data_IF_646644646921
#
_entry.id   IF_646644646921
#
_cell.length_a   1.000
_cell.length_b   1.000
_cell.length_c   1.000
_cell.angle_alpha   90.00
_cell.angle_beta   90.00
_cell.angle_gamma   90.00
#
_symmetry.space_group_name_H-M   'P 1'
#
loop_
_entity.id
_entity.type
_entity.pdbx_description
1 polymer ?
#
# COMPACT_ATOMS: atom_id res chain seq x y z
N UNK A 1 10.86 -7.07 1.05
CA UNK A 1 9.51 -5.95 1.22
C UNK A 1 8.85 -6.91 1.79
N UNK A 2 7.67 -6.64 2.63
CA UNK A 2 6.84 -7.19 3.74
C UNK A 2 5.61 -7.56 3.28
N UNK A 3 5.48 -7.55 2.21
CA UNK A 3 3.91 -8.34 1.96
C UNK A 3 3.27 -8.03 2.74
N UNK A 4 2.82 -7.32 3.99
CA UNK A 4 1.81 -6.74 4.83
C UNK A 4 0.41 -6.89 4.16
N UNK A 5 -0.50 -7.11 4.52
CA UNK A 5 -2.25 -6.19 4.50
C UNK A 5 -1.88 -5.26 5.67
N UNK A 6 -2.97 -4.30 4.77
CA UNK A 6 -2.72 -2.93 5.18
C UNK A 6 -4.02 -2.48 5.76
N UNK A 7 -4.53 -1.95 6.80
CA UNK A 7 -5.36 -0.56 6.73
C UNK A 7 -5.19 0.62 6.52
N UNK A 8 -5.28 1.14 6.07
CA UNK A 8 -4.95 3.11 5.31
C UNK A 8 -6.24 3.43 5.71
N UNK A 9 -6.03 4.56 7.10
CA UNK A 9 -6.76 5.87 7.05
C UNK A 9 -5.74 7.36 6.60
N UNK A 10 -6.08 7.66 5.54
CA UNK A 10 -5.56 8.78 5.30
C UNK A 10 -6.40 9.99 6.57
N UNK A 11 -5.21 11.04 6.33
CA UNK A 11 -5.44 12.05 7.14
C UNK A 11 -6.12 13.19 6.29
N UNK A 12 -7.12 13.55 6.90
CA UNK A 12 -8.29 14.65 5.98
C UNK A 12 -7.62 15.75 5.89
N UNK A 13 -6.76 15.94 6.78
CA UNK A 13 -6.50 18.05 6.49
C UNK A 13 -5.24 17.62 5.32
N UNK A 14 -4.76 16.24 5.14
CA UNK A 14 -3.50 16.86 4.06
C UNK A 14 -3.81 16.85 3.02
N UNK A 15 -2.64 17.30 2.22
CA UNK A 15 -2.73 17.24 0.58
C UNK A 15 -3.25 16.25 -0.28
N UNK A 16 -4.26 15.62 -1.12
CA UNK A 16 -4.67 14.31 -1.64
C UNK A 16 -3.85 13.11 -1.41
N UNK A 17 -2.64 13.29 -1.45
CA UNK A 17 -1.48 12.24 -2.26
C UNK A 17 -1.52 10.66 -0.97
N UNK A 18 -2.07 11.15 -0.12
CA UNK A 18 -2.35 9.75 1.10
C UNK A 18 -3.28 9.46 0.38
N UNK A 19 -4.39 9.52 0.34
CA UNK A 19 -5.37 9.03 -0.58
C UNK A 19 -5.12 8.20 -1.79
N UNK A 20 -4.75 9.09 -2.42
CA UNK A 20 -4.29 8.29 -3.94
C UNK A 20 -3.12 7.28 -4.18
N UNK A 21 -2.28 7.52 -2.66
CA UNK A 21 -1.49 5.97 -2.41
C UNK A 21 -2.12 4.97 -2.10
N UNK A 22 -3.30 5.09 -1.03
CA UNK A 22 -4.32 4.24 -0.19
C UNK A 22 -5.13 3.43 -1.32
N UNK A 23 -5.91 4.57 -2.33
CA UNK A 23 -6.41 3.74 -3.35
C UNK A 23 -5.84 3.35 -4.28
N UNK A 24 -4.26 3.40 -4.83
CA UNK A 24 -3.55 2.93 -4.84
C UNK A 24 -3.39 0.99 -4.71
N UNK A 25 -3.52 1.52 -3.39
CA UNK A 25 -3.01 -0.43 -2.69
C UNK A 25 -4.59 -1.11 -2.65
N UNK A 26 -6.09 -0.33 -2.09
CA UNK A 26 -6.48 -0.99 -1.97
C UNK A 26 -7.30 -1.35 -2.88
N UNK A 27 -7.64 -0.69 -4.08
CA UNK A 27 -8.03 -1.34 -5.49
C UNK A 27 -7.59 -2.42 -6.01
N UNK A 28 -6.28 -2.72 -5.67
CA UNK A 28 -5.67 -3.82 -6.03
C UNK A 28 -5.48 -5.07 -5.08
N UNK A 29 -6.40 -4.88 -3.73
CA UNK A 29 -6.77 -5.72 -2.78
C UNK A 29 -5.38 -5.74 -1.80
N UNK A 30 -4.12 -5.10 -2.08
CA UNK A 30 -3.55 -5.07 -0.47
C UNK A 30 -3.62 -4.51 0.08
N UNK A 31 -4.84 -3.82 0.40
CA UNK A 31 -5.30 -2.91 1.67
C UNK A 31 -6.65 -2.67 1.47
N UNK A 32 -6.96 -2.05 2.60
CA UNK A 32 -8.24 -1.87 3.10
C UNK A 32 -8.37 -0.12 3.42
N UNK A 33 -8.96 0.72 2.48
CA UNK A 33 -9.21 2.20 3.04
C UNK A 33 -9.99 2.15 4.02
N UNK A 34 -9.67 2.93 4.95
CA UNK A 34 -11.12 3.28 5.79
C UNK A 34 -10.91 5.12 5.92
N UNK A 35 -11.97 5.74 5.69
CA UNK A 35 -12.01 7.01 6.10
C UNK A 35 -11.65 7.17 7.65
N UNK A 36 -11.12 8.71 7.94
CA UNK A 36 -10.98 8.99 9.16
C UNK A 36 -11.95 9.02 9.90
N UNK A 37 -13.32 9.69 9.52
CA UNK A 37 -14.37 9.64 9.93
C UNK A 37 -14.93 8.75 11.02
N UNK A 38 -14.76 7.42 10.22
CA UNK A 38 -15.04 6.21 10.53
C UNK A 38 -14.50 5.36 11.50
N UNK A 39 -13.25 5.61 11.11
CA UNK A 39 -11.96 5.07 12.17
C UNK A 39 -12.56 4.46 13.16
N UNK A 40 -12.87 5.56 14.08
CA UNK A 40 -13.26 4.93 15.64
C UNK A 40 -14.22 3.87 15.74
N UNK A 41 -15.14 3.70 15.02
CA UNK A 41 -15.87 2.46 15.27
C UNK A 41 -15.39 1.49 14.55
N UNK A 42 -14.59 1.67 13.46
CA UNK A 42 -14.65 0.77 12.05
C UNK A 42 -13.24 -0.16 12.51
N UNK A 43 -12.13 0.45 13.34
CA UNK A 43 -11.49 -0.06 12.86
C UNK A 43 -10.69 -1.45 13.79
N UNK A 44 -11.65 -1.60 15.24
CA UNK A 44 -11.11 -2.88 15.72
C UNK A 44 -12.24 -3.99 15.13
N UNK A 45 -13.73 -3.83 14.89
CA UNK A 45 -14.25 -4.73 14.43
C UNK A 45 -14.03 -5.64 12.80
N UNK A 46 -13.13 -4.15 11.99
CA UNK A 46 -12.30 -4.50 10.50
C UNK A 46 -11.07 -5.63 10.86
N UNK A 47 -10.80 -5.32 12.30
CA UNK A 47 -9.28 -6.25 12.60
C UNK A 47 -10.07 -7.59 12.61
N UNK A 48 -10.77 -7.47 13.76
CA UNK A 48 -11.13 -8.56 13.79
C UNK A 48 -11.91 -9.72 12.98
N UNK A 49 -12.35 -9.27 12.27
CA UNK A 49 -12.92 -9.77 10.99
C UNK A 49 -11.98 -10.21 9.96
N UNK A 50 -10.56 -9.76 10.02
CA UNK A 50 -9.66 -9.90 8.77
C UNK A 50 -8.78 -11.01 10.05
N UNK A 51 -8.68 -11.11 10.91
CA UNK A 51 -8.10 -11.92 11.84
C UNK A 51 -8.95 -13.57 11.76
N UNK A 52 -10.36 -12.96 11.62
CA UNK A 52 -11.13 -14.78 11.72
C UNK A 52 -11.08 -14.98 9.65
N UNK A 53 -10.73 -14.23 9.12
CA UNK A 53 -10.36 -14.86 7.70
C UNK A 53 -9.20 -14.85 7.07
N UNK A 54 -8.33 -16.00 7.72
CA UNK A 54 -7.14 -16.27 7.02
C UNK A 54 -6.64 -16.11 5.66
N UNK A 55 -7.58 -16.89 4.80
CA UNK A 55 -7.58 -17.19 3.56
C UNK A 55 -7.77 -15.46 2.82
N UNK A 56 -8.15 -14.30 3.67
CA UNK A 56 -8.29 -12.92 2.87
C UNK A 56 -7.37 -12.47 3.12
N UNK A 57 -6.46 -12.42 4.84
CA UNK A 57 -5.32 -12.14 5.09
C UNK A 57 -4.28 -12.45 3.62
N UNK A 58 -4.07 -13.93 3.24
CA UNK A 58 -3.17 -14.45 2.49
C UNK A 58 -3.52 -13.77 1.04
N UNK A 59 -4.35 -13.69 0.59
CA UNK A 59 -4.72 -13.15 -1.10
C UNK A 59 -4.06 -11.65 -0.81
N UNK A 60 -4.36 -10.90 0.39
CA UNK A 60 -4.22 -9.49 0.88
C UNK A 60 -2.82 -8.98 0.70
N UNK A 61 -1.50 -10.61 1.42
CA UNK A 61 -0.28 -10.37 1.17
C UNK A 61 0.34 -11.03 0.27
N UNK A 62 -0.50 -11.19 -0.72
CA UNK A 62 0.23 -11.47 -2.33
C UNK A 62 -0.27 -10.84 -3.07
N UNK A 63 -1.24 -9.91 -2.97
CA UNK A 63 -1.60 -8.65 -3.70
C UNK A 63 -0.44 -7.54 -3.14
N UNK A 64 0.09 -7.42 -2.39
CA UNK A 64 1.03 -6.62 -1.56
C UNK A 64 2.41 -7.08 -1.61
N UNK A 65 2.57 -8.24 -2.12
CA UNK A 65 4.08 -8.45 -2.63
C UNK A 65 3.93 -8.32 -4.06
N UNK A 66 2.84 -8.64 -5.22
CA UNK A 66 3.30 -8.30 -6.41
C UNK A 66 3.20 -6.87 -6.47
N UNK A 67 3.33 -6.04 -5.82
CA UNK A 67 2.97 -4.25 -5.97
C UNK A 67 4.41 -3.88 -5.48
N UNK A 68 5.48 -5.18 -5.06
CA UNK A 68 6.73 -4.72 -4.58
C UNK A 68 7.32 -4.11 -5.66
N UNK A 69 8.15 -2.96 -5.48
CA UNK A 69 8.99 -2.67 -5.87
C UNK A 69 10.48 -2.35 -5.09
N UNK A 70 11.27 -3.83 -4.96
CA UNK A 70 12.56 -3.72 -3.95
C UNK A 70 13.52 -2.74 -4.67
N UNK A 71 14.04 -2.92 -5.64
CA UNK A 71 14.97 -1.93 -6.41
C UNK A 71 14.94 -0.26 -6.78
N UNK A 72 14.31 0.43 -5.59
CA UNK A 72 13.55 1.59 -6.08
C UNK A 72 15.01 2.77 -6.40
N UNK A 73 15.63 2.23 -5.46
CA UNK A 73 16.83 3.11 -5.44
C UNK A 73 18.11 2.74 -6.67
N UNK A 74 18.62 1.65 -7.07
CA UNK A 74 19.24 1.00 -8.27
C UNK A 74 18.11 1.70 -9.53
N UNK A 75 16.61 1.31 -9.60
CA UNK A 75 16.28 2.05 -10.65
C UNK A 75 16.39 3.93 -10.75
N UNK A 76 16.16 4.42 -10.07
CA UNK A 76 16.83 5.67 -9.77
C UNK A 76 18.21 5.95 -10.65
N UNK A 77 18.94 5.67 -10.08
CA UNK A 77 20.51 5.33 -10.46
C UNK A 77 20.51 5.15 -11.56
N UNK A 78 20.15 3.90 -11.98
CA UNK A 78 19.99 3.69 -13.58
C UNK A 78 19.58 4.90 -14.53
N UNK A 79 18.45 5.37 -14.49
CA UNK A 79 17.85 6.31 -15.25
C UNK A 79 18.43 7.51 -15.24
N UNK A 80 19.49 8.17 -13.91
CA UNK A 80 19.93 8.83 -13.73
C UNK A 80 20.99 9.11 -14.71
N UNK A 81 21.65 7.59 -14.18
CA UNK A 81 23.09 7.16 -15.75
C UNK A 81 22.61 7.52 -17.20
N UNK A 82 21.46 6.97 -17.45
CA UNK A 82 20.61 6.84 -18.93
C UNK A 82 20.52 8.41 -19.05
N UNK A 83 20.21 9.27 -18.26
CA UNK A 83 20.01 10.89 -18.60
C UNK A 83 21.48 11.35 -18.85
N UNK A 84 22.38 11.22 -18.21
CA UNK A 84 23.49 11.87 -18.61
C UNK A 84 24.22 11.12 -19.56
N UNK A 85 23.83 10.31 -20.49
CA UNK A 85 24.73 9.98 -21.52
C UNK A 85 26.03 8.74 -21.54
N UNK A 86 25.66 8.62 -19.95
CA UNK A 86 25.98 7.13 -19.81
C UNK A 86 25.83 5.99 -20.36
N UNK A 87 26.23 4.85 -20.90
CA UNK A 87 25.68 3.82 -21.19
C UNK A 87 25.77 2.48 -19.95
N UNK A 88 25.20 2.04 -19.89
CA UNK A 88 24.96 1.13 -18.54
C UNK A 88 26.52 0.08 -18.74
#
# INVERSE_FOLDING_TARGET
LFGLPSLLVPYPYAWRYQRVNAEYLASRGAAILMPDETMAADLLPTIRALFATPARLGAMRDAALALAQPDGAANAARELLRLAGESP
#
